data_IF_957916428914
#
_entry.id   IF_957916428914
#
_cell.length_a   1.000
_cell.length_b   1.000
_cell.length_c   1.000
_cell.angle_alpha   90.00
_cell.angle_beta   90.00
_cell.angle_gamma   90.00
#
_symmetry.space_group_name_H-M   'P 1'
#
loop_
_entity.id
_entity.type
_entity.pdbx_description
1 polymer ?
#
# COMPACT_ATOMS: atom_id res chain seq x y z
N UNK A 1 49.92 -8.42 14.41
CA UNK A 1 49.41 -7.35 13.60
C UNK A 1 48.39 -8.28 12.68
N UNK A 2 46.96 -8.61 13.23
CA UNK A 2 46.70 -9.59 11.64
C UNK A 2 44.82 -8.50 12.06
N UNK A 3 45.09 -7.42 11.08
CA UNK A 3 43.70 -7.10 10.73
C UNK A 3 42.62 -7.60 9.97
N UNK A 4 42.24 -8.76 10.25
CA UNK A 4 41.06 -9.37 9.57
C UNK A 4 40.09 -8.41 9.62
N UNK A 5 39.91 -7.09 8.78
CA UNK A 5 38.66 -6.39 8.41
C UNK A 5 37.88 -7.48 7.74
N UNK A 6 37.10 -8.09 8.09
CA UNK A 6 35.81 -8.51 7.73
C UNK A 6 35.05 -7.43 6.55
N UNK A 7 35.49 -6.74 5.60
CA UNK A 7 34.80 -5.95 4.68
C UNK A 7 33.36 -6.66 4.85
N UNK A 8 32.21 -6.61 5.63
CA UNK A 8 30.73 -6.83 5.30
C UNK A 8 30.66 -5.16 4.31
N UNK A 9 31.10 -5.54 2.65
CA UNK A 9 30.31 -4.38 2.21
C UNK A 9 28.91 -4.98 1.99
N UNK A 10 28.02 -4.06 3.04
CA UNK A 10 26.75 -4.07 3.19
C UNK A 10 26.09 -3.41 2.10
N UNK A 11 25.36 -4.49 1.34
CA UNK A 11 25.01 -3.86 0.05
C UNK A 11 23.92 -3.07 -0.21
N UNK A 12 23.89 -2.06 0.65
CA UNK A 12 23.23 -1.07 0.44
C UNK A 12 22.16 -1.04 -0.77
N UNK A 13 22.01 -1.61 -1.78
CA UNK A 13 21.30 -1.83 -2.82
C UNK A 13 19.65 -1.94 -2.52
N UNK A 14 19.68 -2.91 -1.53
CA UNK A 14 18.31 -3.37 -1.06
C UNK A 14 17.26 -2.13 -0.23
N UNK A 15 17.87 -1.60 0.14
CA UNK A 15 17.03 0.31 0.90
C UNK A 15 16.94 1.41 0.14
N UNK A 16 17.25 1.20 -1.40
CA UNK A 16 17.33 2.64 -1.97
C UNK A 16 16.76 2.05 -3.15
N UNK A 17 16.00 2.82 -3.67
CA UNK A 17 14.86 3.17 -5.11
C UNK A 17 15.04 3.95 -5.62
N UNK A 18 14.65 4.17 -6.51
CA UNK A 18 14.72 5.73 -7.43
C UNK A 18 13.43 6.02 -6.78
N UNK A 19 12.93 7.34 -7.54
CA UNK A 19 11.64 8.05 -7.20
C UNK A 19 10.98 7.36 -8.11
N UNK A 20 9.50 6.87 -7.63
CA UNK A 20 8.33 6.63 -8.33
C UNK A 20 7.60 7.43 -9.24
N UNK A 21 7.27 6.96 -10.53
CA UNK A 21 6.95 8.11 -11.60
C UNK A 21 5.59 8.16 -10.45
N UNK A 22 5.87 9.69 -11.58
CA UNK A 22 3.75 10.07 -10.61
C UNK A 22 2.86 9.35 -11.55
N UNK A 23 2.05 8.99 -10.70
CA UNK A 23 0.81 8.50 -11.15
C UNK A 23 -0.25 9.21 -11.03
N UNK A 24 -1.03 9.24 -12.04
CA UNK A 24 -2.46 10.91 -11.02
C UNK A 24 -3.36 10.25 -10.82
N UNK A 25 -3.67 9.97 -10.03
CA UNK A 25 -4.40 9.18 -9.04
C UNK A 25 -6.04 9.86 -9.43
N UNK A 26 -6.87 8.95 -10.27
CA UNK A 26 -8.29 9.13 -11.10
C UNK A 26 -8.87 8.35 -9.66
N UNK A 27 -9.94 9.13 -9.43
CA UNK A 27 -10.92 9.21 -8.56
C UNK A 27 -11.61 7.90 -8.99
N UNK A 28 -12.10 7.97 -9.53
CA UNK A 28 -13.17 6.77 -10.29
C UNK A 28 -12.06 5.51 -10.01
N UNK A 29 -11.02 5.32 -9.93
CA UNK A 29 -10.11 3.57 -9.78
C UNK A 29 -9.74 3.51 -8.31
N UNK A 30 -9.39 4.44 -8.09
CA UNK A 30 -9.79 4.37 -6.35
C UNK A 30 -10.62 3.00 -5.54
N UNK A 31 -10.47 1.93 -6.14
CA UNK A 31 -11.37 1.17 -5.55
C UNK A 31 -10.94 0.25 -3.64
N UNK A 32 -11.79 0.14 -3.20
CA UNK A 32 -11.57 -1.05 -1.48
C UNK A 32 -10.54 -1.58 -2.02
N UNK A 33 -9.24 -2.21 -0.95
CA UNK A 33 -8.55 -2.65 -1.23
C UNK A 33 -7.16 -2.28 -2.03
N UNK A 34 -7.11 -1.23 -2.94
CA UNK A 34 -5.86 -0.71 -3.15
C UNK A 34 -4.59 -0.14 -2.61
N UNK A 35 -3.96 -0.88 -2.48
CA UNK A 35 -2.16 -0.34 -1.56
C UNK A 35 -1.78 0.88 -2.21
N UNK A 36 -1.87 2.06 -1.07
CA UNK A 36 -1.78 3.54 -1.37
C UNK A 36 -0.61 4.15 -0.37
N UNK A 37 0.23 4.73 -0.35
CA UNK A 37 1.02 5.35 -0.15
C UNK A 37 0.34 6.81 0.78
N UNK A 38 0.97 6.85 1.86
CA UNK A 38 -0.01 8.42 2.41
C UNK A 38 1.36 9.42 2.47
N UNK A 39 1.53 10.57 2.56
CA UNK A 39 2.31 11.46 2.92
C UNK A 39 2.22 12.00 4.12
N UNK A 40 2.88 11.45 5.41
CA UNK A 40 2.22 12.19 6.38
C UNK A 40 3.74 12.27 7.12
N UNK A 41 4.04 13.30 8.06
CA UNK A 41 5.49 13.60 8.79
C UNK A 41 6.71 13.54 8.13
N UNK A 42 6.72 14.27 6.68
CA UNK A 42 7.82 14.08 5.51
C UNK A 42 7.62 12.58 5.35
N UNK A 43 7.27 11.81 5.14
CA UNK A 43 7.35 10.63 4.82
C UNK A 43 6.06 9.89 4.14
N UNK A 44 6.50 8.83 3.43
CA UNK A 44 5.46 8.11 2.42
C UNK A 44 5.08 6.75 3.43
N UNK A 45 3.97 6.60 3.78
CA UNK A 45 3.55 5.58 4.80
C UNK A 45 2.60 5.01 3.79
N UNK A 46 2.88 3.45 3.75
CA UNK A 46 1.82 2.44 3.50
C UNK A 46 1.04 2.28 3.83
N UNK A 47 -0.42 1.87 3.03
CA UNK A 47 -1.36 1.63 3.49
C UNK A 47 -2.64 0.85 2.27
N UNK A 48 -3.75 1.14 2.55
CA UNK A 48 -4.89 0.41 1.83
C UNK A 48 -5.97 1.21 1.88
N UNK A 49 -6.48 1.42 0.64
CA UNK A 49 -8.07 1.89 0.85
C UNK A 49 -9.44 1.12 1.84
N UNK A 50 -9.30 2.07 2.79
CA UNK A 50 -10.85 1.01 3.26
C UNK A 50 -12.40 1.49 3.55
N UNK A 51 -12.73 2.11 2.58
CA UNK A 51 -14.17 2.65 2.15
C UNK A 51 -14.02 2.51 0.45
N UNK A 52 -15.46 2.15 0.02
CA UNK A 52 -16.26 2.03 -1.15
C UNK A 52 -16.64 3.16 -1.31
N UNK A 53 -16.06 4.59 -1.32
CA UNK A 53 -16.69 5.88 -1.56
C UNK A 53 -15.78 5.70 -3.19
N UNK A 54 -17.04 6.31 -4.14
CA UNK A 54 -16.47 6.79 -5.29
C UNK A 54 -16.94 8.18 -5.79
N UNK A 55 -15.71 9.08 -5.78
CA UNK A 55 -15.74 10.28 -6.34
C UNK A 55 -15.32 11.51 -4.96
N UNK A 56 -14.82 10.69 -3.95
CA UNK A 56 -14.72 11.37 -2.33
C UNK A 56 -14.04 12.29 -2.47
N UNK A 57 -13.59 13.50 -2.24
CA UNK A 57 -12.31 14.11 -2.26
C UNK A 57 -10.86 13.38 -1.23
N UNK A 58 -11.58 13.24 -0.03
CA UNK A 58 -11.10 11.97 1.14
C UNK A 58 -11.29 10.73 1.08
N UNK A 59 -10.62 10.06 0.96
CA UNK A 59 -10.24 8.44 1.84
C UNK A 59 -10.06 7.80 2.88
N UNK A 60 -10.64 6.54 3.43
CA UNK A 60 -10.14 5.76 4.56
C UNK A 60 -9.22 5.04 4.09
N UNK A 61 -7.83 5.65 4.30
CA UNK A 61 -6.85 4.49 4.68
C UNK A 61 -6.57 3.65 5.85
N UNK A 62 -6.49 2.73 6.06
CA UNK A 62 -5.80 1.70 6.75
C UNK A 62 -4.77 1.13 6.27
N UNK A 63 -3.40 0.85 7.99
CA UNK A 63 -2.26 1.28 7.97
C UNK A 63 -1.95 -0.69 9.17
N UNK A 64 -1.69 -1.71 7.72
CA UNK A 64 -1.69 -3.06 8.28
C UNK A 64 -0.63 -2.71 9.39
N UNK A 65 0.33 -2.29 9.31
CA UNK A 65 1.52 -2.33 10.51
C UNK A 65 1.14 -1.61 11.68
N UNK A 66 0.14 -0.95 11.57
CA UNK A 66 0.25 -0.33 13.15
C UNK A 66 -1.12 -0.49 13.60
N UNK A 67 -2.32 -1.21 12.73
CA UNK A 67 -3.60 -1.85 13.04
C UNK A 67 -4.57 0.06 13.49
N UNK A 68 -4.17 0.19 12.61
CA UNK A 68 -4.79 1.94 12.84
C UNK A 68 -5.40 2.74 11.13
N UNK A 69 -6.31 3.81 10.96
CA UNK A 69 -6.96 3.86 10.33
C UNK A 69 -7.14 5.65 10.11
N UNK A 70 -7.06 6.04 9.28
CA UNK A 70 -6.94 7.36 8.76
C UNK A 70 -8.20 7.55 7.68
N UNK A 71 -8.57 8.90 7.45
CA UNK A 71 -9.18 10.07 6.37
C UNK A 71 -7.98 10.79 5.84
N UNK A 72 -7.81 10.65 4.38
CA UNK A 72 -7.05 11.19 4.08
C UNK A 72 -7.28 12.04 2.67
N UNK A 73 -6.76 13.13 2.45
CA UNK A 73 -7.26 13.98 0.78
C UNK A 73 -6.52 13.32 -0.13
N UNK A 74 -7.18 13.42 -1.52
CA UNK A 74 -6.70 12.33 -2.25
C UNK A 74 -4.89 13.53 -2.92
N UNK A 75 -4.57 14.33 -2.58
CA UNK A 75 -3.18 14.98 -2.80
C UNK A 75 -2.18 14.41 -1.97
N UNK A 76 -2.70 13.50 -0.51
CA UNK A 76 -1.46 13.18 0.20
C UNK A 76 -1.10 11.77 -0.23
N UNK A 77 -2.12 11.19 -1.12
CA UNK A 77 -1.79 9.90 -1.91
C UNK A 77 -1.53 9.20 -2.92
N UNK A 78 -0.73 8.62 -3.12
CA UNK A 78 -0.44 7.74 -4.29
C UNK A 78 -0.53 6.51 -4.39
N UNK A 79 -0.60 5.84 -5.43
CA UNK A 79 -0.76 4.28 -5.87
C UNK A 79 0.98 4.04 -5.49
N UNK A 80 0.85 2.59 -4.75
CA UNK A 80 1.74 1.90 -4.33
C UNK A 80 2.54 1.59 -5.64
N UNK A 81 3.73 1.44 -5.26
CA UNK A 81 4.80 1.16 -5.96
C UNK A 81 6.23 0.23 -5.78
N UNK A 82 6.11 -0.45 -6.54
CA UNK A 82 7.47 -1.57 -6.02
C UNK A 82 8.33 -1.12 -7.04
N UNK A 83 9.85 -1.10 -6.55
CA UNK A 83 11.13 -1.28 -7.36
C UNK A 83 11.19 -2.69 -7.63
N UNK A 84 11.67 -3.04 -9.08
CA UNK A 84 11.79 -3.94 -9.96
C UNK A 84 13.57 -4.00 -9.82
N UNK A 85 14.06 -4.25 -8.81
CA UNK A 85 15.78 -4.34 -9.13
C UNK A 85 16.43 -4.92 -10.23
N UNK A 86 16.21 -6.33 -10.78
CA UNK A 86 15.98 -6.72 -11.38
C UNK A 86 15.87 -6.38 -13.19
N UNK A 87 14.54 -5.99 -13.23
CA UNK A 87 14.40 -5.12 -14.35
C UNK A 87 14.40 -4.12 -14.75
N UNK A 88 14.63 -3.35 -13.53
CA UNK A 88 14.89 -1.78 -13.54
C UNK A 88 13.36 -0.79 -13.65
N UNK A 89 12.33 -1.64 -13.31
CA UNK A 89 10.58 -1.09 -13.43
C UNK A 89 10.06 -0.76 -12.40
N UNK A 90 9.47 -0.15 -12.60
CA UNK A 90 8.47 0.11 -11.48
C UNK A 90 6.97 -0.36 -11.83
N UNK A 91 6.10 -1.16 -10.70
CA UNK A 91 5.24 -1.41 -10.84
C UNK A 91 4.35 -1.51 -9.68
N UNK A 92 2.99 -1.30 -10.18
CA UNK A 92 1.57 -0.78 -9.19
C UNK A 92 1.22 -2.24 -7.96
N UNK A 93 1.82 -2.13 -7.06
CA UNK A 93 1.47 -3.11 -6.00
C UNK A 93 0.13 -3.77 -6.40
N UNK A 94 -1.05 -3.33 -6.63
CA UNK A 94 -2.55 -3.43 -6.49
C UNK A 94 -2.93 -3.47 -5.22
N UNK A 95 -3.73 -4.26 -5.51
CA UNK A 95 -4.67 -4.93 -3.92
C UNK A 95 -4.19 -5.78 -3.40
N UNK A 96 -4.39 -5.36 -1.95
CA UNK A 96 -4.35 -6.44 -1.19
C UNK A 96 -4.66 -7.30 -0.79
N UNK A 97 -4.50 -8.46 -0.97
CA UNK A 97 -4.81 -10.04 -1.03
C UNK A 97 -5.32 -10.52 -0.17
N UNK A 98 -5.04 -9.80 1.28
CA UNK A 98 -5.84 -10.34 2.94
C UNK A 98 -7.31 -9.68 2.37
N UNK A 99 -7.42 -8.34 2.32
CA UNK A 99 -8.90 -7.73 1.94
C UNK A 99 -9.92 -8.70 1.10
N UNK A 100 -8.74 -9.08 -0.26
CA UNK A 100 -9.57 -10.04 -0.77
C UNK A 100 -9.91 -11.47 -0.58
N UNK A 101 -9.18 -12.22 0.49
CA UNK A 101 -9.51 -13.21 1.20
C UNK A 101 -10.77 -13.02 1.74
N UNK A 102 -10.35 -12.27 2.73
CA UNK A 102 -11.58 -11.64 3.99
C UNK A 102 -12.82 -11.84 2.80
N UNK A 103 -12.88 -10.84 2.48
CA UNK A 103 -14.46 -10.49 1.38
C UNK A 103 -14.72 -11.81 0.74
N UNK A 104 -13.97 -12.77 -0.09
CA UNK A 104 -14.23 -13.77 -0.41
C UNK A 104 -14.63 -15.14 0.61
N UNK A 105 -14.05 -15.08 1.47
CA UNK A 105 -14.08 -15.62 3.32
C UNK A 105 -15.74 -14.99 3.45
N UNK A 106 -15.74 -14.02 3.01
CA UNK A 106 -17.07 -13.53 3.79
C UNK A 106 -18.70 -14.08 2.48
N UNK A 107 -17.99 -14.07 1.58
CA UNK A 107 -18.77 -14.64 0.17
C UNK A 107 -19.34 -16.39 0.78
N UNK A 108 -18.18 -16.68 0.77
CA UNK A 108 -18.40 -18.29 0.99
C UNK A 108 -18.86 -18.89 2.04
N UNK A 109 -19.20 -18.18 3.28
CA UNK A 109 -19.76 -18.44 4.78
C UNK A 109 -20.67 -17.60 5.08
N UNK A 110 -22.07 -16.94 4.11
CA UNK A 110 -22.48 -16.68 4.38
C UNK A 110 -23.73 -17.04 4.81
N UNK A 111 -23.54 -17.13 5.91
CA UNK A 111 -25.20 -17.15 6.91
C UNK A 111 -25.93 -16.67 7.00
N UNK A 112 -27.58 -16.40 5.79
CA UNK A 112 -28.48 -16.12 5.93
C UNK A 112 -28.97 -16.04 7.05
N UNK A 113 -28.66 -14.61 8.51
CA UNK A 113 -29.12 -14.93 10.03
C UNK A 113 -30.25 -13.92 9.43
N UNK A 114 -31.43 -14.71 9.71
CA UNK A 114 -32.55 -14.32 9.59
C UNK A 114 -33.32 -13.46 10.95
N UNK A 115 -33.30 -12.45 11.31
CA UNK A 115 -32.98 -11.46 12.07
C UNK A 115 -34.72 -11.65 12.18
N UNK A 116 -35.38 -12.27 13.49
CA UNK A 116 -36.77 -12.73 13.97
C UNK A 116 -37.14 -11.30 14.21
#
# INVERSE_FOLDING_TARGET
LSSDCTDVSDTFRGRLRPVPPKLEVDRLNLAYGLCVDVYISEAWWEGVLFDHEIGSEERRVFFPDLGDEMNVGLQSLRVTQDWNERTETWECRGRWLFLDLIEKYREDNYLPVSVK
#
